data_IF_259514816247
#
_entry.id   IF_259514816247
#
_cell.length_a   1.000
_cell.length_b   1.000
_cell.length_c   1.000
_cell.angle_alpha   90.00
_cell.angle_beta   90.00
_cell.angle_gamma   90.00
#
_symmetry.space_group_name_H-M   'P 1'
#
loop_
_entity.id
_entity.type
_entity.pdbx_description
1 polymer ?
#
# COMPACT_ATOMS: atom_id res chain seq x y z
N UNK A 1 -1.08 35.27 -13.60
CA UNK A 1 0.08 34.24 -13.28
C UNK A 1 -0.73 32.93 -12.82
N UNK A 2 -0.41 31.99 -13.09
CA UNK A 2 -1.00 30.84 -13.42
C UNK A 2 -0.07 30.18 -12.06
N UNK A 3 -0.73 29.45 -11.09
CA UNK A 3 -0.04 28.94 -10.16
C UNK A 3 0.58 27.30 -10.52
N UNK A 4 0.50 27.00 -11.63
CA UNK A 4 1.15 25.63 -12.29
C UNK A 4 2.73 26.32 -12.65
N UNK A 5 3.42 27.30 -12.96
CA UNK A 5 5.29 27.90 -12.47
C UNK A 5 5.41 27.77 -11.62
N UNK A 6 5.21 26.89 -10.70
CA UNK A 6 6.52 27.17 -9.35
C UNK A 6 6.73 25.96 -9.30
N UNK A 7 6.45 24.97 -9.86
CA UNK A 7 7.17 23.44 -9.61
C UNK A 7 8.31 23.26 -10.42
N UNK A 8 9.33 24.09 -10.90
CA UNK A 8 10.33 23.77 -11.98
C UNK A 8 11.42 24.75 -11.48
N UNK A 9 12.13 24.72 -10.14
CA UNK A 9 12.95 24.57 -9.54
C UNK A 9 13.22 24.22 -8.06
N UNK A 10 13.29 22.58 -7.42
CA UNK A 10 14.42 22.27 -6.71
C UNK A 10 14.99 21.24 -6.98
N UNK A 11 16.29 21.21 -7.77
CA UNK A 11 17.12 20.08 -8.10
C UNK A 11 17.02 19.25 -6.52
N UNK A 12 16.49 17.83 -7.08
CA UNK A 12 16.74 17.36 -5.73
C UNK A 12 17.74 16.59 -5.86
N UNK A 13 17.87 17.10 -4.67
CA UNK A 13 19.22 15.89 -3.91
C UNK A 13 18.76 14.90 -3.73
N UNK A 14 19.50 13.65 -4.01
CA UNK A 14 18.84 12.22 -3.97
C UNK A 14 18.88 11.95 -2.67
N UNK A 15 17.71 12.37 -1.60
CA UNK A 15 17.87 11.78 0.25
C UNK A 15 18.29 10.38 -0.34
N UNK A 16 19.40 10.70 0.74
CA UNK A 16 19.88 9.02 1.30
C UNK A 16 18.40 8.03 1.34
N UNK A 17 18.24 7.03 0.90
CA UNK A 17 17.50 5.97 1.80
C UNK A 17 17.04 5.91 3.28
N UNK A 18 15.58 5.64 3.37
CA UNK A 18 15.65 5.46 4.77
C UNK A 18 16.63 4.53 5.35
N UNK A 19 16.67 4.88 6.62
CA UNK A 19 17.19 3.99 7.62
C UNK A 19 16.53 2.29 7.66
N UNK A 20 16.23 1.34 7.37
CA UNK A 20 15.57 0.28 7.35
C UNK A 20 16.52 -0.93 8.59
N UNK A 21 16.06 -1.07 10.16
CA UNK A 21 16.66 -2.06 10.53
C UNK A 21 16.30 -3.87 10.20
N UNK A 22 17.33 -4.70 9.99
CA UNK A 22 16.65 -5.97 9.91
C UNK A 22 16.26 -6.62 10.45
N UNK A 23 15.22 -7.39 10.28
CA UNK A 23 14.17 -8.10 11.33
C UNK A 23 15.06 -9.19 11.82
N UNK A 24 14.99 -8.85 13.17
CA UNK A 24 15.58 -9.42 14.62
C UNK A 24 14.17 -10.47 15.09
N UNK A 25 14.78 -11.70 15.00
CA UNK A 25 14.52 -12.72 15.51
C UNK A 25 14.80 -13.80 16.63
N UNK A 26 13.93 -13.77 18.12
CA UNK A 26 14.93 -14.71 18.55
C UNK A 26 14.36 -15.65 18.86
N UNK A 27 15.64 -16.53 18.60
CA UNK A 27 15.53 -18.26 18.57
C UNK A 27 14.66 -18.70 19.19
N UNK A 28 13.66 -19.49 18.81
CA UNK A 28 12.52 -20.31 18.71
C UNK A 28 11.64 -19.73 19.07
N UNK A 29 11.07 -18.32 18.79
CA UNK A 29 10.10 -17.77 18.64
C UNK A 29 9.27 -17.73 17.16
N UNK A 30 7.81 -18.31 16.77
CA UNK A 30 7.14 -18.46 15.94
C UNK A 30 7.17 -16.82 14.95
N UNK A 31 6.56 -16.83 13.73
CA UNK A 31 6.91 -15.82 12.93
C UNK A 31 5.74 -14.98 13.66
N UNK A 32 6.23 -13.70 13.51
CA UNK A 32 5.40 -12.35 13.65
C UNK A 32 3.79 -12.39 13.38
N UNK A 33 2.75 -12.57 13.74
CA UNK A 33 1.69 -12.29 13.31
C UNK A 33 1.10 -11.46 12.80
N UNK A 34 1.66 -10.44 11.69
CA UNK A 34 2.14 -8.73 11.30
C UNK A 34 1.83 -9.75 9.67
N UNK A 35 0.60 -8.75 8.85
CA UNK A 35 1.08 -8.42 8.06
C UNK A 35 2.60 -7.65 7.07
N UNK A 36 2.72 -8.26 6.13
CA UNK A 36 4.49 -8.41 5.90
C UNK A 36 5.40 -8.64 6.72
N UNK A 37 5.45 -9.68 7.52
CA UNK A 37 6.94 -9.99 8.25
C UNK A 37 6.53 -8.89 9.30
N UNK A 38 6.15 -8.23 9.71
CA UNK A 38 6.50 -7.32 10.37
C UNK A 38 7.75 -5.91 10.33
N UNK A 39 7.27 -5.87 8.81
CA UNK A 39 8.92 -5.13 8.20
C UNK A 39 8.27 -3.78 8.48
N UNK A 40 8.78 -2.87 8.13
CA UNK A 40 8.47 -1.27 8.48
C UNK A 40 7.77 -0.88 6.56
N UNK A 41 7.34 0.26 6.82
CA UNK A 41 6.56 0.80 5.76
C UNK A 41 7.76 1.16 4.81
N UNK A 42 9.04 1.83 5.22
CA UNK A 42 10.44 2.03 4.70
C UNK A 42 11.00 0.69 3.67
N UNK A 43 10.63 -0.13 4.27
CA UNK A 43 11.12 -1.58 3.69
C UNK A 43 10.42 -2.28 2.28
N UNK A 44 9.28 -1.50 2.05
CA UNK A 44 9.05 -1.41 1.10
C UNK A 44 8.82 -0.26 -0.15
N UNK A 45 9.12 0.97 0.90
CA UNK A 45 9.60 2.24 -0.12
C UNK A 45 10.45 2.54 -1.76
N UNK A 46 9.41 2.48 -2.31
CA UNK A 46 10.24 2.89 -3.81
C UNK A 46 9.87 4.27 -4.12
N UNK A 47 11.18 5.20 -4.36
CA UNK A 47 10.82 6.72 -4.81
C UNK A 47 9.60 7.32 -4.25
N UNK A 48 8.95 6.85 -2.59
CA UNK A 48 8.23 7.51 -1.98
C UNK A 48 7.14 6.74 -2.02
N UNK A 49 7.12 5.50 -2.80
CA UNK A 49 5.55 4.14 -2.82
C UNK A 49 6.21 3.22 -2.36
N UNK A 50 5.59 2.81 -1.05
CA UNK A 50 5.70 1.60 -0.11
C UNK A 50 4.71 0.75 -0.46
N UNK A 51 3.85 0.44 -1.66
CA UNK A 51 2.38 -0.26 -2.08
C UNK A 51 1.78 0.03 -2.12
N UNK A 52 1.61 1.77 -2.24
CA UNK A 52 0.16 2.54 -2.99
C UNK A 52 -0.06 2.20 -4.33
N UNK A 53 1.19 2.14 -5.56
CA UNK A 53 0.62 1.89 -6.62
C UNK A 53 -0.09 0.33 -6.58
N UNK A 54 0.56 -0.67 -5.93
CA UNK A 54 0.11 -1.85 -5.78
C UNK A 54 -0.93 -2.36 -5.45
N UNK A 55 -1.66 -1.53 -4.11
CA UNK A 55 -3.56 -1.32 -3.60
C UNK A 55 -4.05 -1.01 -4.69
N UNK A 56 -3.50 -0.35 -5.33
CA UNK A 56 -4.11 0.92 -6.57
C UNK A 56 -4.38 -0.28 -7.70
N UNK A 57 -3.56 -0.97 -7.65
CA UNK A 57 -3.95 -1.95 -8.91
C UNK A 57 -4.65 -3.30 -8.55
N UNK A 58 -4.46 -3.67 -7.53
CA UNK A 58 -5.13 -4.69 -7.26
C UNK A 58 -7.04 -4.12 -7.11
N UNK A 59 -6.89 -2.78 -6.60
CA UNK A 59 -8.43 -2.56 -6.43
C UNK A 59 -9.23 -2.19 -7.77
N UNK A 60 -7.98 -2.50 -8.27
CA UNK A 60 -9.03 -1.69 -9.81
C UNK A 60 -9.17 -2.95 -10.74
N UNK A 61 -8.35 -4.33 -9.98
CA UNK A 61 -8.19 -5.90 -10.94
C UNK A 61 -9.71 -6.31 -9.42
N UNK A 62 -10.04 -6.07 -8.76
CA UNK A 62 -10.89 -6.48 -7.55
C UNK A 62 -12.18 -5.63 -8.76
N UNK A 63 -12.70 -4.06 -8.71
CA UNK A 63 -13.59 -3.81 -9.51
C UNK A 63 -13.96 -4.10 -10.52
N UNK A 64 -12.84 -4.59 -11.61
CA UNK A 64 -13.07 -4.87 -12.69
C UNK A 64 -13.48 -6.84 -12.98
N UNK A 65 -13.18 -7.24 -11.88
CA UNK A 65 -14.41 -8.59 -11.98
C UNK A 65 -15.69 -8.34 -11.49
N UNK A 66 -16.20 -7.37 -11.25
CA UNK A 66 -17.23 -7.11 -10.94
C UNK A 66 -18.12 -7.70 -9.88
N UNK A 67 -17.36 -8.67 -8.47
CA UNK A 67 -17.29 -9.44 -7.72
C UNK A 67 -17.78 -8.25 -6.45
N UNK A 68 -17.60 -7.26 -6.28
CA UNK A 68 -18.25 -6.45 -5.73
C UNK A 68 -19.27 -5.84 -5.24
N UNK A 69 -20.05 -6.01 -6.79
CA UNK A 69 -21.40 -5.38 -7.25
C UNK A 69 -22.26 -6.89 -7.44
N UNK A 70 -21.73 -7.74 -7.20
CA UNK A 70 -22.57 -8.83 -7.21
C UNK A 70 -23.08 -9.77 -5.95
N UNK A 71 -22.33 -9.28 -4.82
CA UNK A 71 -22.09 -8.93 -3.57
C UNK A 71 -23.46 -8.00 -3.39
N UNK A 72 -22.96 -6.98 -3.14
CA UNK A 72 -23.88 -5.55 -3.07
C UNK A 72 -25.09 -6.65 -3.11
N UNK A 73 -26.23 -7.24 -4.58
CA UNK A 73 -26.80 -7.67 -5.03
C UNK A 73 -27.50 -8.46 -3.52
N UNK A 74 -26.91 -8.95 -3.69
CA UNK A 74 -26.78 -10.73 -2.85
C UNK A 74 -26.96 -10.14 -1.50
N UNK A 75 -26.35 -8.97 -0.81
CA UNK A 75 -26.72 -8.58 0.17
C UNK A 75 -28.31 -7.74 0.48
N UNK A 76 -28.48 -7.24 -1.03
CA UNK A 76 -29.96 -6.20 -0.68
C UNK A 76 -30.84 -7.19 -0.98
N UNK A 77 -30.69 -8.06 -1.21
CA UNK A 77 -31.85 -9.89 -1.66
C UNK A 77 -31.71 -10.01 -0.79
N UNK A 78 -31.02 -10.56 0.71
CA UNK A 78 -30.75 -11.16 1.82
C UNK A 78 -31.96 -10.92 2.78
N UNK A 79 -32.39 -12.13 2.92
CA UNK A 79 -34.00 -12.14 3.52
C UNK A 79 -33.45 -11.24 5.29
N UNK A 80 -34.21 -10.42 5.88
CA UNK A 80 -33.82 -10.06 6.94
C UNK A 80 -33.80 -10.86 7.90
N UNK A 81 -33.05 -10.93 9.07
CA UNK A 81 -33.01 -11.39 10.14
C UNK A 81 -33.62 -12.03 11.49
#
# INVERSE_FOLDING_TARGET
MSPLDVADDNATERASPPYVPPLQRTEGQPPPIAAHGGLSYMSFDRDGDAGTAVALEDALAEIATGESQRLTETLDKAPPG
#
